data_IF_856465359651
#
_entry.id   IF_856465359651
#
_cell.length_a   1.000
_cell.length_b   1.000
_cell.length_c   1.000
_cell.angle_alpha   90.00
_cell.angle_beta   90.00
_cell.angle_gamma   90.00
#
_symmetry.space_group_name_H-M   'P 1'
#
loop_
_entity.id
_entity.type
_entity.pdbx_description
1 polymer ?
#
# COMPACT_ATOMS: atom_id res chain seq x y z
N UNK A 1 -35.73 -5.85 -3.75
CA UNK A 1 -35.23 -4.55 -3.62
C UNK A 1 -33.86 -4.18 -3.34
N UNK A 2 -32.90 -4.20 -3.93
CA UNK A 2 -31.57 -3.87 -3.47
C UNK A 2 -31.58 -3.00 -2.63
N UNK A 3 -31.07 -3.19 -1.73
CA UNK A 3 -31.03 -2.59 -0.56
C UNK A 3 -29.86 -1.60 -1.32
N UNK A 4 -30.27 0.05 -1.43
CA UNK A 4 -29.02 0.95 -2.00
C UNK A 4 -27.89 0.73 -0.33
N UNK A 5 -26.90 0.46 -0.62
CA UNK A 5 -25.65 0.98 0.62
C UNK A 5 -25.25 1.98 0.30
N UNK A 6 -24.67 2.88 1.61
CA UNK A 6 -23.61 3.97 1.33
C UNK A 6 -22.11 3.59 1.78
N UNK A 7 -21.57 3.89 0.38
CA UNK A 7 -19.99 4.20 0.56
C UNK A 7 -19.54 4.72 0.78
N UNK A 8 -18.22 4.92 1.53
CA UNK A 8 -17.38 6.08 1.59
C UNK A 8 -15.81 5.45 1.14
N UNK A 9 -15.78 6.59 -0.42
CA UNK A 9 -14.60 6.34 -1.22
C UNK A 9 -13.64 7.13 -0.58
N UNK A 10 -12.57 6.66 -0.28
CA UNK A 10 -11.09 7.36 0.05
C UNK A 10 -10.38 7.28 -1.22
N UNK A 11 -9.54 8.55 -2.19
CA UNK A 11 -8.24 8.76 -2.85
C UNK A 11 -7.72 10.05 -2.76
N UNK A 12 -6.01 9.87 -2.23
CA UNK A 12 -4.96 10.93 -2.26
C UNK A 12 -4.54 10.82 -3.55
N UNK A 13 -5.25 10.25 -4.46
CA UNK A 13 -4.74 10.71 -5.80
C UNK A 13 -6.09 10.46 -6.65
N UNK A 14 -5.77 11.16 -7.89
CA UNK A 14 -6.93 11.06 -8.83
C UNK A 14 -6.74 9.56 -9.22
N UNK A 15 -8.03 8.75 -8.91
CA UNK A 15 -7.69 7.10 -9.13
C UNK A 15 -9.53 6.82 -8.67
N UNK A 16 -9.56 5.32 -9.58
CA UNK A 16 -10.99 4.70 -9.17
C UNK A 16 -12.05 5.62 -10.13
N UNK A 17 -12.22 6.48 -10.84
CA UNK A 17 -13.54 6.68 -11.60
C UNK A 17 -14.33 6.58 -11.77
N UNK A 18 -14.13 5.01 -12.24
CA UNK A 18 -15.21 4.21 -13.44
C UNK A 18 -15.62 3.12 -12.16
N UNK A 19 -14.93 3.39 -10.51
CA UNK A 19 -15.35 2.45 -9.68
C UNK A 19 -16.62 3.29 -8.69
N UNK A 20 -16.07 4.73 -9.02
CA UNK A 20 -17.40 5.38 -8.34
C UNK A 20 -18.39 5.43 -9.15
N UNK A 21 -18.60 5.72 -10.78
CA UNK A 21 -19.79 5.88 -11.78
C UNK A 21 -20.33 4.34 -11.76
N UNK A 22 -19.69 3.32 -11.44
CA UNK A 22 -20.51 1.97 -11.20
C UNK A 22 -21.13 1.53 -10.07
N UNK A 23 -20.28 2.29 -8.94
CA UNK A 23 -21.34 2.36 -7.77
C UNK A 23 -22.22 2.61 -8.03
N UNK A 24 -22.42 4.16 -8.21
CA UNK A 24 -23.99 5.05 -8.34
C UNK A 24 -24.67 4.23 -9.90
N UNK A 25 -24.37 3.85 -10.70
CA UNK A 25 -25.45 3.01 -11.15
C UNK A 25 -25.95 2.12 -10.91
N UNK A 26 -25.85 1.40 -9.60
CA UNK A 26 -25.91 0.03 -9.02
C UNK A 26 -26.78 1.04 -7.65
N UNK A 27 -26.92 2.45 -7.80
CA UNK A 27 -28.29 2.86 -6.94
C UNK A 27 -27.82 2.70 -5.60
N UNK A 28 -26.17 2.90 -5.49
CA UNK A 28 -25.69 2.99 -4.41
C UNK A 28 -25.58 4.56 -4.11
N UNK A 29 -25.49 5.52 -2.83
CA UNK A 29 -24.69 6.64 -2.43
C UNK A 29 -23.57 6.43 -2.44
N UNK A 30 -22.65 7.10 -2.93
CA UNK A 30 -21.06 7.71 -2.76
C UNK A 30 -20.81 8.59 -2.55
N UNK A 31 -19.89 8.42 -1.49
CA UNK A 31 -19.11 10.04 -0.65
C UNK A 31 -17.87 9.36 -0.93
N UNK A 32 -17.43 10.84 -1.86
CA UNK A 32 -15.60 10.89 -1.72
C UNK A 32 -14.96 11.85 -1.10
N UNK A 33 -13.64 11.18 0.09
CA UNK A 33 -12.72 11.68 0.55
C UNK A 33 -12.08 11.58 -0.30
N UNK A 34 -11.09 13.15 -0.41
CA UNK A 34 -10.05 13.05 -1.08
C UNK A 34 -8.97 14.12 -0.57
N UNK A 35 -7.83 14.57 -1.20
CA UNK A 35 -7.12 16.16 -0.81
C UNK A 35 -7.88 17.13 -1.41
N UNK A 36 -7.55 18.14 -1.10
CA UNK A 36 -8.03 19.77 -1.19
C UNK A 36 -7.29 19.79 -2.58
N UNK A 37 -5.61 18.95 -2.57
CA UNK A 37 -5.02 19.28 -3.95
C UNK A 37 -5.90 18.75 -5.40
N UNK A 38 -6.21 17.85 -5.35
CA UNK A 38 -7.61 17.22 -6.32
C UNK A 38 -9.22 18.04 -6.65
N UNK A 39 -9.42 18.74 -5.78
CA UNK A 39 -10.44 19.53 -6.04
C UNK A 39 -10.71 19.82 -7.85
N UNK A 40 -9.97 20.12 -8.25
CA UNK A 40 -10.03 20.52 -9.64
C UNK A 40 -9.84 19.15 -10.60
N UNK A 41 -9.51 17.92 -10.35
CA UNK A 41 -9.28 16.95 -10.47
C UNK A 41 -10.52 16.62 -11.48
N UNK A 42 -10.92 15.87 -12.97
CA UNK A 42 -12.13 15.79 -13.48
C UNK A 42 -12.70 14.33 -12.75
N UNK A 43 -13.36 14.28 -11.65
CA UNK A 43 -13.95 13.34 -10.86
C UNK A 43 -15.19 13.32 -11.32
N UNK A 44 -15.62 12.18 -11.60
CA UNK A 44 -17.26 12.00 -11.87
C UNK A 44 -18.51 12.88 -10.91
N UNK A 45 -18.51 13.90 -10.74
CA UNK A 45 -19.81 14.45 -9.72
C UNK A 45 -20.48 14.40 -9.88
N UNK A 46 -21.18 13.45 -11.32
CA UNK A 46 -22.53 13.56 -11.05
C UNK A 46 -22.69 11.75 -10.89
N UNK A 47 -21.80 11.07 -10.42
CA UNK A 47 -21.79 9.79 -9.67
C UNK A 47 -21.24 9.71 -8.07
N UNK A 48 -21.40 10.98 -7.60
CA UNK A 48 -20.87 11.81 -6.48
C UNK A 48 -21.67 12.12 -5.82
N UNK A 49 -21.97 11.74 -4.76
CA UNK A 49 -23.58 12.63 -3.40
C UNK A 49 -22.63 13.88 -3.33
N UNK A 50 -21.74 13.42 -2.44
CA UNK A 50 -20.51 14.65 -1.70
C UNK A 50 -19.26 14.31 -1.59
N UNK A 51 -18.21 15.17 -1.99
CA UNK A 51 -17.04 15.39 -1.88
C UNK A 51 -16.74 16.10 -0.65
N UNK A 52 -15.54 15.40 0.40
CA UNK A 52 -15.26 15.51 1.55
C UNK A 52 -13.64 16.21 1.22
N UNK A 53 -12.68 17.00 1.28
CA UNK A 53 -12.11 17.34 1.12
C UNK A 53 -10.83 17.78 2.28
N UNK A 54 -9.83 16.80 2.19
CA UNK A 54 -8.35 16.93 3.18
C UNK A 54 -7.86 18.22 3.40
N UNK A 55 -7.77 18.71 4.03
CA UNK A 55 -6.25 19.70 3.86
C UNK A 55 -4.90 18.64 4.03
N UNK A 56 -3.74 19.29 3.48
CA UNK A 56 -2.16 18.59 3.56
C UNK A 56 -2.45 17.89 1.83
N UNK A 57 -1.05 17.44 2.16
CA UNK A 57 -0.19 16.90 0.89
C UNK A 57 -0.17 16.02 1.18
N UNK A 58 -0.76 14.85 0.41
CA UNK A 58 -1.22 13.51 -0.23
C UNK A 58 -1.38 12.16 1.25
N UNK A 59 -0.26 12.25 2.21
CA UNK A 59 0.18 11.71 2.77
C UNK A 59 -0.07 12.15 4.06
N UNK A 60 -0.28 13.37 4.49
CA UNK A 60 0.01 14.25 5.62
C UNK A 60 -1.67 14.52 6.57
N UNK A 61 -2.61 13.36 6.22
CA UNK A 61 -3.90 14.25 6.55
C UNK A 61 -3.90 13.24 8.14
N UNK A 62 -4.43 14.28 9.18
CA UNK A 62 -4.77 13.80 10.05
C UNK A 62 -5.92 13.08 10.33
N UNK A 63 -5.63 12.11 10.49
CA UNK A 63 -6.18 10.49 10.51
C UNK A 63 -7.33 10.95 12.09
N UNK A 64 -7.33 11.54 13.18
CA UNK A 64 -8.59 11.83 13.95
C UNK A 64 -9.94 12.89 13.55
N UNK A 65 -9.04 13.75 12.78
CA UNK A 65 -9.97 14.99 11.81
C UNK A 65 -10.72 14.09 10.91
N UNK A 66 -10.05 13.08 10.30
CA UNK A 66 -10.88 12.04 9.29
C UNK A 66 -11.81 11.34 10.04
N UNK A 67 -11.25 10.60 11.16
CA UNK A 67 -12.17 9.72 11.88
C UNK A 67 -13.17 10.91 11.93
N UNK A 68 -13.46 12.21 13.07
CA UNK A 68 -14.13 12.63 13.42
C UNK A 68 -15.27 13.24 12.72
N UNK A 69 -14.64 13.72 11.32
CA UNK A 69 -15.34 14.00 10.50
C UNK A 69 -16.70 12.69 9.58
N UNK A 70 -16.11 11.79 9.73
CA UNK A 70 -16.94 10.66 9.20
C UNK A 70 -17.71 10.05 10.13
N UNK A 71 -17.34 9.92 11.59
CA UNK A 71 -18.28 9.72 12.54
C UNK A 71 -19.54 10.99 12.55
N UNK A 72 -19.20 12.00 12.59
CA UNK A 72 -19.91 13.07 12.22
C UNK A 72 -21.57 12.94 11.36
N UNK A 73 -20.53 12.55 9.57
CA UNK A 73 -21.29 11.87 8.94
C UNK A 73 -22.61 10.94 9.29
N UNK A 74 -21.79 9.97 9.87
CA UNK A 74 -22.95 8.71 10.53
C UNK A 74 -23.91 8.90 11.58
N UNK A 75 -23.70 9.82 12.11
CA UNK A 75 -24.97 10.66 13.09
C UNK A 75 -26.28 10.37 12.33
N UNK A 76 -26.15 10.99 10.73
CA UNK A 76 -27.29 10.86 9.91
C UNK A 76 -27.51 10.30 8.96
N UNK A 77 -26.45 9.78 8.65
CA UNK A 77 -26.10 8.34 7.37
C UNK A 77 -25.38 7.38 7.88
N UNK A 78 -26.37 6.14 7.94
CA UNK A 78 -25.88 4.69 7.78
C UNK A 78 -24.29 4.54 6.78
N UNK A 79 -23.53 3.89 7.13
CA UNK A 79 -22.69 3.82 6.19
C UNK A 79 -22.19 2.14 6.06
N UNK A 80 -22.40 1.77 4.94
CA UNK A 80 -22.15 0.13 5.09
C UNK A 80 -20.79 -0.12 4.82
N UNK A 81 -20.24 0.48 3.58
CA UNK A 81 -18.88 0.10 3.27
C UNK A 81 -17.63 1.50 3.47
N UNK A 82 -16.44 1.47 3.78
CA UNK A 82 -15.28 2.31 3.52
C UNK A 82 -14.20 1.63 2.68
N UNK A 83 -13.87 2.19 1.13
CA UNK A 83 -13.24 1.80 0.18
C UNK A 83 -12.46 2.69 -0.06
N UNK A 84 -11.01 2.13 0.17
CA UNK A 84 -9.52 2.87 -0.49
C UNK A 84 -9.11 2.46 -2.15
N UNK A 85 -9.34 3.65 -2.97
CA UNK A 85 -9.12 3.54 -3.89
C UNK A 85 -7.66 3.67 -4.77
N UNK A 86 -6.69 3.66 -3.75
CA UNK A 86 -5.25 3.78 -3.75
C UNK A 86 -4.67 2.84 -2.77
N UNK A 87 -3.71 2.72 -3.04
CA UNK A 87 -2.50 1.58 -2.48
C UNK A 87 -1.83 2.16 -0.67
N UNK A 88 -2.20 3.90 -0.95
CA UNK A 88 -1.70 4.58 -0.05
C UNK A 88 -2.65 4.60 1.17
N UNK A 89 -4.24 4.41 0.45
CA UNK A 89 -5.26 5.00 1.41
C UNK A 89 -5.53 3.56 2.29
N UNK A 90 -4.72 2.53 2.27
CA UNK A 90 -4.94 1.20 2.95
C UNK A 90 -5.14 1.33 4.26
N UNK A 91 -4.02 2.21 5.05
CA UNK A 91 -4.05 2.61 6.25
C UNK A 91 -5.34 3.71 6.70
N UNK A 92 -5.16 4.59 6.32
CA UNK A 92 -6.57 5.09 6.15
C UNK A 92 -7.96 4.45 6.21
N UNK A 93 -8.36 3.98 5.41
CA UNK A 93 -9.79 2.95 5.29
C UNK A 93 -9.59 2.04 6.48
N UNK A 94 -8.27 1.24 6.58
CA UNK A 94 -8.36 -0.05 7.77
C UNK A 94 -8.61 0.99 9.09
N UNK A 95 -8.11 2.27 9.82
CA UNK A 95 -7.82 2.46 10.48
C UNK A 95 -9.65 3.27 11.17
N UNK A 96 -10.29 3.64 9.68
CA UNK A 96 -11.58 4.21 9.59
C UNK A 96 -12.73 3.06 9.99
N UNK A 97 -12.40 1.75 9.62
CA UNK A 97 -13.06 0.40 10.00
C UNK A 97 -13.16 0.28 11.03
N UNK A 98 -11.57 0.11 11.34
CA UNK A 98 -11.57 -0.71 12.89
C UNK A 98 -12.43 0.61 14.29
N UNK A 99 -12.05 1.68 13.86
CA UNK A 99 -12.79 2.19 14.77
C UNK A 99 -14.20 2.97 14.63
N UNK A 100 -15.02 2.49 13.89
CA UNK A 100 -15.94 3.28 13.14
C UNK A 100 -16.61 1.54 13.23
N UNK A 101 -16.28 0.48 13.67
CA UNK A 101 -16.82 -0.49 13.02
C UNK A 101 -17.47 -1.20 11.93
N UNK A 102 -16.86 -0.64 10.83
CA UNK A 102 -17.47 -0.76 9.81
C UNK A 102 -16.50 -2.25 9.29
N UNK A 103 -17.82 -3.28 8.78
CA UNK A 103 -17.06 -4.33 7.92
C UNK A 103 -15.98 -4.53 7.40
N UNK A 104 -14.52 -5.22 6.82
CA UNK A 104 -13.63 -5.30 6.54
C UNK A 104 -12.18 -5.39 7.05
N UNK A 105 -10.67 -5.27 6.20
CA UNK A 105 -9.39 -5.25 7.05
C UNK A 105 -9.49 -3.99 7.89
N UNK A 106 -8.90 -4.75 8.99
CA UNK A 106 -8.68 -3.84 10.13
C UNK A 106 -7.01 -3.62 9.99
N UNK A 107 -6.76 -2.52 11.12
CA UNK A 107 -5.16 -1.97 10.87
C UNK A 107 -4.37 -3.06 10.79
N UNK A 108 -4.50 -3.94 11.45
CA UNK A 108 -3.28 -5.27 11.49
C UNK A 108 -3.68 -6.15 9.89
N UNK A 109 -4.42 -6.42 9.47
CA UNK A 109 -4.74 -6.92 8.49
C UNK A 109 -3.97 -5.91 6.96
N UNK A 110 -4.47 -4.52 7.10
CA UNK A 110 -4.26 -3.66 6.20
C UNK A 110 -2.77 -3.74 6.10
N UNK A 111 -1.94 -3.36 6.86
CA UNK A 111 -0.91 -3.47 7.29
C UNK A 111 -0.04 -4.85 6.24
N UNK A 112 -0.43 -5.33 6.33
CA UNK A 112 0.10 -6.66 5.36
C UNK A 112 0.33 -6.32 3.99
N UNK A 113 -0.88 -5.66 3.43
CA UNK A 113 -0.35 -4.93 1.80
C UNK A 113 0.43 -3.66 1.77
N UNK A 114 0.56 -2.94 3.02
CA UNK A 114 1.59 -1.56 2.72
C UNK A 114 2.96 -1.50 3.02
N UNK A 115 2.84 -2.22 4.87
CA UNK A 115 4.11 -2.11 5.63
C UNK A 115 4.40 -3.63 5.10
N UNK A 116 6.01 -3.08 4.55
CA UNK A 116 6.98 -4.47 4.08
C UNK A 116 7.75 -4.97 5.04
N UNK A 117 7.97 -4.70 6.27
CA UNK A 117 8.32 -5.64 7.68
C UNK A 117 7.31 -6.52 7.90
N UNK A 118 5.77 -6.12 7.91
CA UNK A 118 4.64 -6.70 8.37
C UNK A 118 4.08 -7.84 7.35
N UNK A 119 4.44 -7.63 6.01
CA UNK A 119 4.47 -8.18 4.93
C UNK A 119 5.45 -9.43 4.83
N UNK A 120 6.51 -9.19 5.02
CA UNK A 120 7.34 -10.13 5.31
C UNK A 120 7.62 -11.18 6.58
N UNK A 121 6.98 -10.50 7.33
CA UNK A 121 6.61 -11.27 8.63
C UNK A 121 5.88 -12.40 8.72
N UNK A 122 4.23 -11.78 7.72
CA UNK A 122 3.50 -11.96 7.75
C UNK A 122 3.89 -13.73 6.54
N UNK A 123 4.58 -13.37 5.25
CA UNK A 123 4.70 -14.36 4.49
C UNK A 123 6.14 -15.54 5.01
N UNK A 124 6.32 -14.89 6.15
CA UNK A 124 7.24 -15.92 6.58
C UNK A 124 6.64 -17.29 7.57
N UNK A 125 5.67 -16.40 8.41
CA UNK A 125 4.64 -17.04 9.35
C UNK A 125 3.70 -18.28 8.91
N UNK A 126 3.61 -17.69 7.63
CA UNK A 126 2.99 -18.64 6.29
C UNK A 126 3.64 -19.66 5.57
N UNK A 127 4.93 -19.79 5.93
CA UNK A 127 6.19 -20.46 4.98
C UNK A 127 6.32 -19.97 3.59
N UNK A 128 6.31 -18.77 3.04
CA UNK A 128 6.14 -18.32 1.85
C UNK A 128 7.63 -17.68 2.03
N UNK A 129 8.72 -18.00 1.34
CA UNK A 129 10.08 -17.57 0.48
C UNK A 129 10.25 -16.42 1.18
N UNK A 130 10.99 -15.82 1.56
CA UNK A 130 11.48 -14.45 1.83
C UNK A 130 13.36 -14.47 1.37
N UNK A 131 13.51 -13.16 1.16
CA UNK A 131 14.96 -12.58 1.26
C UNK A 131 14.89 -12.77 2.86
N UNK A 132 16.43 -12.59 3.74
CA UNK A 132 16.63 -12.44 4.87
C UNK A 132 16.34 -10.65 4.92
N UNK A 133 15.73 -10.76 6.01
CA UNK A 133 15.66 -9.45 6.85
C UNK A 133 15.24 -9.14 8.49
N UNK A 134 15.90 -7.96 8.61
CA UNK A 134 15.36 -7.61 9.72
C UNK A 134 14.74 -6.19 10.36
N UNK A 135 14.19 -5.90 11.37
CA UNK A 135 13.83 -4.56 11.67
C UNK A 135 14.82 -3.84 12.08
N UNK A 136 14.79 -2.24 12.14
CA UNK A 136 15.73 -1.51 12.85
C UNK A 136 15.26 -0.88 14.00
N UNK A 137 14.53 -2.00 15.03
CA UNK A 137 14.53 -1.52 16.04
C UNK A 137 15.50 -1.43 17.38
N UNK A 138 16.40 -2.86 17.26
CA UNK A 138 17.39 -3.20 17.79
C UNK A 138 18.93 -3.49 17.70
N UNK A 139 19.45 -2.69 17.89
CA UNK A 139 21.09 -2.67 17.94
C UNK A 139 21.55 -4.03 17.25
N UNK A 140 20.96 -4.81 17.94
CA UNK A 140 21.73 -6.39 18.64
C UNK A 140 21.03 -7.42 17.78
N UNK A 141 20.11 -7.59 17.12
CA UNK A 141 19.43 -7.60 15.96
C UNK A 141 19.96 -7.18 14.57
N UNK A 142 20.12 -5.79 14.48
CA UNK A 142 21.13 -5.76 13.16
C UNK A 142 22.65 -6.09 13.12
N UNK A 143 23.28 -6.10 14.01
CA UNK A 143 24.37 -6.69 14.59
C UNK A 143 24.12 -8.07 13.68
N UNK A 144 23.71 -8.67 13.95
CA UNK A 144 23.24 -10.32 14.44
C UNK A 144 22.94 -10.84 12.56
N UNK A 145 22.01 -9.53 12.00
CA UNK A 145 21.88 -9.77 10.47
C UNK A 145 23.10 -9.20 9.87
N UNK A 146 23.88 -8.58 9.90
CA UNK A 146 24.78 -8.10 9.77
C UNK A 146 25.72 -9.17 9.58
N UNK A 147 26.38 -9.76 10.60
CA UNK A 147 27.37 -10.83 10.63
C UNK A 147 26.90 -12.33 10.68
N UNK A 148 25.49 -12.24 10.06
CA UNK A 148 25.00 -13.64 9.29
C UNK A 148 24.33 -13.73 8.12
N UNK A 149 24.36 -12.64 7.85
CA UNK A 149 23.84 -12.51 6.38
C UNK A 149 24.70 -11.99 5.34
N UNK A 150 25.03 -12.05 4.52
CA UNK A 150 25.75 -11.66 3.34
C UNK A 150 25.57 -10.54 2.25
N UNK A 151 26.29 -9.50 2.72
CA UNK A 151 26.00 -8.31 1.88
C UNK A 151 26.08 -8.97 0.21
N UNK A 152 25.44 -7.66 -0.53
CA UNK A 152 24.65 -6.65 -0.43
C UNK A 152 23.58 -6.11 0.49
N UNK A 153 22.89 -5.87 1.10
CA UNK A 153 21.58 -5.55 1.78
C UNK A 153 21.35 -4.11 1.25
N UNK A 154 19.56 -3.86 1.60
CA UNK A 154 18.52 -2.85 0.76
C UNK A 154 17.94 -2.55 2.51
N UNK A 155 18.67 -1.30 2.53
CA UNK A 155 17.51 -0.27 3.44
C UNK A 155 16.60 -0.02 2.82
N UNK A 156 15.56 -0.07 2.99
CA UNK A 156 13.74 0.64 2.13
C UNK A 156 12.59 0.96 3.29
N UNK A 157 12.33 2.12 3.05
CA UNK A 157 11.42 2.66 3.53
C UNK A 157 10.36 1.37 4.51
N UNK A 158 9.68 0.95 4.98
CA UNK A 158 8.39 0.07 4.97
C UNK A 158 7.22 0.34 4.20
N UNK A 159 6.38 1.54 3.78
CA UNK A 159 6.09 2.24 3.32
C UNK A 159 5.64 2.77 2.23
N UNK A 160 6.92 3.04 1.82
CA UNK A 160 6.96 3.60 -0.01
C UNK A 160 6.83 2.82 -0.58
N UNK A 161 6.25 3.18 -1.82
CA UNK A 161 5.72 2.79 -3.40
C UNK A 161 6.79 2.91 -4.01
N UNK A 162 6.99 2.59 -5.28
CA UNK A 162 8.09 2.91 -7.35
C UNK A 162 9.73 2.55 -6.47
N UNK A 163 9.94 2.00 -5.66
CA UNK A 163 11.68 1.55 -5.14
C UNK A 163 12.26 3.16 -4.33
N UNK A 164 11.24 4.32 -3.94
CA UNK A 164 11.66 4.91 -3.24
C UNK A 164 12.58 5.27 -1.94
N UNK A 165 13.32 5.40 -2.10
CA UNK A 165 14.21 5.90 -0.73
C UNK A 165 14.84 4.35 -0.47
N UNK A 166 15.38 4.02 -1.65
CA UNK A 166 16.09 2.43 -1.09
C UNK A 166 17.32 2.99 -1.32
N UNK A 167 18.55 2.73 -0.18
CA UNK A 167 19.96 2.51 -0.13
C UNK A 167 20.58 1.28 0.05
N UNK A 168 21.50 0.78 -1.40
CA UNK A 168 21.75 -0.11 -1.26
C UNK A 168 23.35 0.11 -0.61
N UNK A 169 23.55 -1.12 0.68
CA UNK A 169 24.58 -1.03 1.53
C UNK A 169 25.41 -2.26 1.50
N UNK A 170 26.98 -1.96 1.19
CA UNK A 170 27.78 -3.18 1.11
C UNK A 170 28.94 -4.00 2.33
N UNK A 171 28.64 -3.14 3.08
CA UNK A 171 29.80 -3.59 4.19
C UNK A 171 28.28 -2.96 5.65
N UNK A 172 28.88 -3.19 6.67
CA UNK A 172 28.72 -2.78 8.37
C UNK A 172 28.83 -2.05 8.65
N UNK A 173 30.00 -0.77 8.03
CA UNK A 173 30.16 0.59 8.39
C UNK A 173 29.09 1.19 7.98
N UNK A 174 29.42 1.23 6.19
CA UNK A 174 28.12 1.92 5.57
C UNK A 174 27.05 1.89 6.22
N UNK A 175 26.40 0.62 6.24
CA UNK A 175 24.83 0.28 6.85
C UNK A 175 24.73 1.03 8.50
N UNK A 176 25.78 1.95 9.49
CA UNK A 176 25.44 2.54 10.43
C UNK A 176 25.67 3.88 10.04
N UNK A 177 26.37 4.33 9.09
CA UNK A 177 26.39 5.68 8.49
C UNK A 177 25.03 6.04 8.33
N UNK A 178 24.09 5.10 7.34
CA UNK A 178 22.89 5.36 7.09
C UNK A 178 21.99 5.20 8.47
N UNK A 179 22.21 4.13 9.21
CA UNK A 179 20.99 3.68 10.14
C UNK A 179 21.17 5.19 11.37
N UNK A 180 22.37 5.56 11.50
CA UNK A 180 23.11 7.08 12.05
C UNK A 180 21.97 7.97 11.68
N UNK A 181 22.30 8.21 10.35
CA UNK A 181 21.74 9.27 9.55
C UNK A 181 19.70 9.34 9.98
N UNK A 182 19.17 7.97 9.68
CA UNK A 182 18.05 8.36 10.11
C UNK A 182 17.18 8.63 11.00
N UNK A 183 18.42 8.37 12.40
CA UNK A 183 17.78 9.18 13.79
C UNK A 183 16.80 7.81 14.14
N UNK A 184 15.69 8.99 14.94
CA UNK A 184 14.56 8.83 15.47
C UNK A 184 13.68 7.89 14.67
N UNK A 185 14.17 8.46 13.36
CA UNK A 185 12.78 7.26 11.95
C UNK A 185 13.63 6.19 11.56
N UNK A 186 14.10 5.49 11.88
CA UNK A 186 15.08 4.79 12.09
C UNK A 186 13.87 3.19 11.34
N UNK A 187 13.15 3.56 12.48
CA UNK A 187 12.08 2.45 12.85
C UNK A 187 11.16 2.48 11.00
N UNK A 188 10.96 3.80 10.73
CA UNK A 188 10.06 3.11 9.71
C UNK A 188 11.26 2.69 7.98
N UNK A 189 11.88 2.57 8.73
CA UNK A 189 12.61 1.40 7.58
C UNK A 189 13.09 -0.19 8.15
N UNK A 190 13.11 -0.98 6.88
CA UNK A 190 13.97 -2.59 7.30
C UNK A 190 15.14 -2.44 6.59
N UNK A 191 15.91 -3.61 6.87
CA UNK A 191 17.16 -4.05 6.15
C UNK A 191 16.73 -5.53 5.81
N UNK A 192 16.95 -5.61 4.27
CA UNK A 192 17.10 -6.69 3.84
C UNK A 192 17.98 -7.12 3.04
N UNK A 193 18.23 -9.18 2.71
CA UNK A 193 19.12 -8.90 1.81
C UNK A 193 18.97 -8.84 0.63
N UNK A 194 19.93 -7.96 -0.27
CA UNK A 194 19.39 -7.53 -1.53
C UNK A 194 19.53 -9.36 -2.29
N UNK A 195 18.53 -9.34 -3.42
CA UNK A 195 18.61 -10.88 -3.98
C UNK A 195 18.45 -10.22 -5.68
N UNK A 196 19.81 -10.16 -6.65
CA UNK A 196 19.61 -9.73 -7.76
C UNK A 196 18.38 -11.26 -8.47
N UNK A 197 18.32 -10.23 -9.72
CA UNK A 197 17.19 -11.13 -10.73
C UNK A 197 16.07 -10.29 -11.10
N UNK A 198 15.09 -11.06 -11.98
CA UNK A 198 13.94 -10.24 -12.40
C UNK A 198 13.04 -10.01 -11.63
N UNK A 199 12.35 -8.93 -11.79
CA UNK A 199 11.03 -8.58 -10.51
C UNK A 199 9.41 -8.59 -11.46
N UNK A 200 9.01 -9.10 -10.68
CA UNK A 200 7.57 -9.53 -11.31
C UNK A 200 6.42 -8.77 -10.42
N UNK A 201 5.14 -9.25 -10.89
CA UNK A 201 3.89 -8.15 -10.10
C UNK A 201 2.55 -9.09 -10.18
N UNK A 202 2.19 -9.67 -9.46
CA UNK A 202 1.05 -10.09 -10.01
C UNK A 202 -0.36 -9.52 -9.47
N UNK A 203 -1.33 -9.15 -10.29
CA UNK A 203 -2.40 -8.65 -9.78
C UNK A 203 -3.78 -9.54 -9.98
N UNK A 204 -4.67 -9.63 -8.36
CA UNK A 204 -5.33 -10.40 -8.39
C UNK A 204 -6.74 -9.67 -7.59
N UNK A 205 -7.93 -10.24 -8.34
CA UNK A 205 -8.91 -10.26 -7.84
C UNK A 205 -9.42 -11.37 -6.38
N UNK A 206 -9.30 -10.69 -6.01
CA UNK A 206 -10.31 -11.88 -4.53
C UNK A 206 -10.91 -10.89 -3.68
N UNK A 207 -12.47 -12.51 -3.35
CA UNK A 207 -13.06 -12.42 -3.04
C UNK A 207 -13.65 -13.47 -2.09
N UNK A 208 -13.80 -13.04 -0.58
CA UNK A 208 -13.86 -14.31 0.29
C UNK A 208 -13.56 -15.10 0.31
N UNK A 209 -11.84 -14.55 0.20
CA UNK A 209 -10.64 -15.71 0.49
C UNK A 209 -10.27 -16.06 -0.76
N UNK A 210 -11.09 -16.11 -1.75
CA UNK A 210 -10.87 -16.61 -2.85
C UNK A 210 -10.46 -15.76 -4.52
N UNK A 211 -9.36 -16.07 -4.76
CA UNK A 211 -8.67 -15.53 -6.26
C UNK A 211 -9.68 -16.14 -7.45
N UNK A 212 -10.32 -14.66 -7.35
CA UNK A 212 -11.25 -14.99 -8.92
C UNK A 212 -10.18 -14.84 -9.93
N UNK A 213 -9.71 -13.92 -10.53
CA UNK A 213 -8.55 -13.35 -11.34
C UNK A 213 -7.26 -13.05 -10.73
N UNK A 214 -6.33 -13.40 -11.49
CA UNK A 214 -4.86 -13.59 -11.23
C UNK A 214 -3.83 -13.23 -12.35
N UNK A 215 -3.41 -12.42 -12.71
CA UNK A 215 -2.10 -12.08 -13.86
C UNK A 215 -0.94 -11.93 -13.67
N UNK A 216 0.10 -12.73 -13.78
CA UNK A 216 1.47 -12.33 -13.19
C UNK A 216 2.00 -11.08 -14.68
N UNK A 217 2.79 -10.36 -14.54
CA UNK A 217 3.83 -9.73 -15.44
C UNK A 217 4.88 -9.27 -14.77
N UNK A 218 5.87 -9.44 -15.89
CA UNK A 218 7.73 -8.96 -15.62
C UNK A 218 8.21 -7.50 -16.35
N UNK A 219 8.49 -6.62 -15.26
CA UNK A 219 9.10 -5.67 -14.87
C UNK A 219 10.47 -5.77 -16.67
N UNK A 220 10.09 -5.02 -17.26
CA UNK A 220 11.33 -5.27 -18.65
C UNK A 220 12.30 -4.00 -18.34
N UNK A 221 12.67 -3.28 -16.79
CA UNK A 221 13.82 -3.35 -16.19
C UNK A 221 13.35 -2.98 -14.21
N UNK A 222 14.29 -3.40 -13.71
CA UNK A 222 13.55 -3.18 -12.34
C UNK A 222 13.31 -1.82 -12.08
N UNK A 223 12.01 -2.00 -10.76
CA UNK A 223 11.59 -0.56 -10.11
C UNK A 223 13.13 0.17 -9.41
N UNK A 224 13.94 -0.73 -9.03
CA UNK A 224 15.54 0.22 -8.27
C UNK A 224 16.12 0.68 -9.54
N UNK A 225 15.89 0.08 -10.43
CA UNK A 225 17.14 0.49 -12.01
C UNK A 225 16.35 2.11 -12.55
N UNK A 226 15.23 1.63 -12.82
CA UNK A 226 14.72 2.56 -13.34
C UNK A 226 14.57 3.73 -11.98
N UNK A 227 13.83 3.96 -10.56
CA UNK A 227 13.89 4.66 -9.79
C UNK A 227 15.30 5.14 -9.75
N UNK A 228 16.61 5.10 -9.75
CA UNK A 228 18.04 5.28 -9.64
C UNK A 228 18.44 5.80 -10.90
N UNK A 229 18.11 5.33 -12.14
CA UNK A 229 18.87 5.41 -12.99
C UNK A 229 18.24 6.17 -13.93
N UNK A 230 16.76 6.45 -13.71
CA UNK A 230 15.78 7.05 -14.83
C UNK A 230 15.36 6.10 -15.67
N UNK A 231 14.30 6.98 -16.45
CA UNK A 231 13.58 5.76 -17.33
C UNK A 231 11.91 5.65 -17.54
N UNK A 232 11.56 4.67 -17.71
CA UNK A 232 9.77 4.54 -18.09
C UNK A 232 9.56 3.11 -17.43
N UNK A 233 8.82 2.81 -16.43
CA UNK A 233 8.25 1.76 -15.54
C UNK A 233 7.08 1.38 -16.34
N UNK A 234 8.07 -0.12 -17.02
CA UNK A 234 7.14 -0.83 -17.74
C UNK A 234 6.77 -2.60 -17.36
N UNK A 235 5.74 -3.21 -17.70
CA UNK A 235 5.94 -4.38 -18.03
C UNK A 235 5.53 -5.24 -18.81
N UNK A 236 5.04 -6.37 -18.77
CA UNK A 236 4.76 -7.34 -19.86
C UNK A 236 3.82 -8.18 -19.11
N UNK A 237 2.48 -8.68 -19.28
CA UNK A 237 1.76 -9.39 -19.05
C UNK A 237 2.66 -11.07 -19.39
N UNK A 238 2.35 -11.89 -18.92
CA UNK A 238 2.94 -13.01 -19.05
C UNK A 238 2.11 -14.04 -19.54
N UNK A 239 1.99 -14.62 -20.78
CA UNK A 239 1.30 -15.58 -21.05
C UNK A 239 0.76 -16.67 -20.19
N UNK A 240 -1.03 -16.92 -19.81
CA UNK A 240 -1.32 -18.43 -19.59
C UNK A 240 -0.23 -19.52 -20.05
N UNK A 241 -0.31 -20.37 -18.87
CA UNK A 241 0.36 -21.95 -19.27
C UNK A 241 1.57 -21.84 -20.04
N UNK A 242 2.46 -20.67 -20.54
CA UNK A 242 4.10 -20.87 -20.17
C UNK A 242 4.39 -21.43 -18.91
N UNK A 243 6.17 -21.74 -19.20
CA UNK A 243 7.38 -21.94 -18.47
C UNK A 243 6.78 -20.87 -17.12
N UNK A 244 7.12 -20.20 -17.20
CA UNK A 244 6.84 -18.12 -16.73
C UNK A 244 5.74 -18.41 -16.09
N UNK A 245 4.80 -18.78 -16.23
CA UNK A 245 3.82 -18.53 -15.47
C UNK A 245 3.28 -19.76 -14.69
N UNK A 246 4.58 -20.41 -14.41
CA UNK A 246 4.03 -21.76 -13.58
C UNK A 246 5.76 -21.85 -12.23
N UNK A 247 6.12 -21.19 -12.74
CA UNK A 247 7.27 -20.89 -11.47
C UNK A 247 6.80 -19.76 -10.70
#
# INVERSE_FOLDING_TARGET
>A
MENNKTFICISNYFKGADFLIHLKELGNTVYLVTSETLRDSPWPHDSIDEVFYMNGLDTDWNLDHLLLGIGNLMKSNKVDAIVTLDDFDVEKGTYLRENLRIDGMGQTTGRYFRDKLAMRMRAKSCGISNPNFCSLYNDHDINTFADTVDAPWVLKPRSEASASGIIKVYDKETLWIHINEMGNNRFKYLLEQFRPGDVYHCDSIVLDGKVLFSISSKYLATPMEISQGGGIFRSANIPYNTADDKE
#
